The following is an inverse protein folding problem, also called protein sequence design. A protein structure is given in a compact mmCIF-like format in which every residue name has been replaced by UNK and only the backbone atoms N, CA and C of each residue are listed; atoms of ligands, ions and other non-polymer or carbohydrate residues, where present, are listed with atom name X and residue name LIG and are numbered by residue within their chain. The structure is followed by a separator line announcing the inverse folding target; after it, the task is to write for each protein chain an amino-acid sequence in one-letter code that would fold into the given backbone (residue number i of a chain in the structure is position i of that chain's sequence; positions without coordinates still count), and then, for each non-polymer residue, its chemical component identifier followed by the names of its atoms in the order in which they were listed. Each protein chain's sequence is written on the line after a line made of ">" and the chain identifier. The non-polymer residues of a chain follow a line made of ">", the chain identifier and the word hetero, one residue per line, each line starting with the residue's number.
data_IF_171055307305
#
_entry.id   IF_171055307305
#
_cell.length_a   1.000
_cell.length_b   1.000
_cell.length_c   1.000
_cell.angle_alpha   90.00
_cell.angle_beta   90.00
_cell.angle_gamma   90.00
#
_symmetry.space_group_name_H-M   'P 1'
#
loop_
_entity.id
_entity.type
_entity.pdbx_description
1 polymer ?
#
# COMPACT_ATOMS: atom_id res chain seq x y z
N UNK A 1 28.64 14.59 12.34
CA UNK A 1 28.10 13.17 11.39
C UNK A 1 26.35 12.84 11.59
N UNK A 2 25.99 13.82 12.69
CA UNK A 2 24.55 13.99 12.65
C UNK A 2 24.26 14.35 11.33
N UNK A 3 24.87 14.94 10.66
CA UNK A 3 24.20 16.05 9.86
C UNK A 3 23.67 15.08 8.84
N UNK A 4 24.67 14.34 8.46
CA UNK A 4 24.37 13.27 7.35
C UNK A 4 23.15 12.40 7.60
N UNK A 5 22.98 12.01 9.29
CA UNK A 5 21.50 11.35 9.52
C UNK A 5 20.53 12.01 9.26
N UNK A 6 20.58 13.58 9.47
CA UNK A 6 19.50 13.85 9.30
C UNK A 6 19.53 14.45 7.70
N UNK A 7 20.04 14.74 6.80
CA UNK A 7 20.32 14.32 5.80
C UNK A 7 19.05 13.23 4.92
N UNK A 8 19.85 12.08 5.41
CA UNK A 8 19.28 10.77 5.21
C UNK A 8 18.06 10.54 5.46
N UNK A 9 17.61 11.06 6.37
CA UNK A 9 16.30 11.05 7.18
C UNK A 9 14.99 11.59 6.23
N UNK A 10 15.73 12.85 5.98
CA UNK A 10 14.76 13.89 5.33
C UNK A 10 14.64 13.41 3.56
N UNK A 11 15.56 12.70 2.99
CA UNK A 11 15.62 12.34 1.85
C UNK A 11 14.50 10.95 1.59
N UNK A 12 14.57 10.11 2.95
CA UNK A 12 13.83 8.89 3.07
C UNK A 12 12.32 9.23 3.43
N UNK A 13 12.47 10.13 4.05
CA UNK A 13 10.61 10.72 4.17
C UNK A 13 10.36 11.26 3.16
N UNK A 14 11.21 12.08 2.04
CA UNK A 14 10.71 12.56 1.15
C UNK A 14 10.13 11.77 0.15
N UNK A 15 11.17 10.49 -0.24
CA UNK A 15 10.76 9.45 -1.03
C UNK A 15 9.57 8.75 -0.65
N UNK A 16 9.81 8.49 0.44
CA UNK A 16 8.33 7.60 1.10
C UNK A 16 6.94 8.52 1.00
N UNK A 17 6.77 9.83 1.05
CA UNK A 17 5.89 11.02 0.91
C UNK A 17 6.06 10.97 -0.74
N UNK A 18 6.68 10.96 -1.81
CA UNK A 18 6.55 10.98 -3.39
C UNK A 18 5.77 9.47 -3.45
N UNK A 19 6.18 8.27 -2.68
CA UNK A 19 5.57 7.24 -3.26
C UNK A 19 3.81 7.15 -2.65
N UNK A 20 3.38 7.83 -1.50
CA UNK A 20 1.87 7.96 -1.29
C UNK A 20 1.60 8.48 -2.26
N UNK A 21 2.11 9.89 -2.67
CA UNK A 21 1.82 10.68 -3.72
C UNK A 21 1.16 9.94 -5.42
N UNK A 22 2.19 9.17 -5.46
CA UNK A 22 2.65 7.79 -6.65
C UNK A 22 0.91 6.90 -6.43
N UNK A 23 1.04 6.30 -5.14
CA UNK A 23 -0.27 5.74 -4.77
C UNK A 23 -1.53 6.15 -5.24
N UNK A 24 -1.67 7.08 -4.50
CA UNK A 24 -2.65 8.55 -4.64
C UNK A 24 -3.24 8.47 -6.07
N UNK A 25 -1.81 8.97 -7.04
CA UNK A 25 -2.23 9.12 -8.31
C UNK A 25 -2.54 7.72 -9.25
N UNK A 26 -1.64 6.74 -8.79
CA UNK A 26 -2.61 5.57 -9.24
C UNK A 26 -4.12 5.19 -8.99
N UNK A 27 -4.18 5.15 -8.28
CA UNK A 27 -5.63 4.75 -7.58
C UNK A 27 -6.25 5.74 -7.83
N UNK A 28 -6.19 6.87 -8.16
CA UNK A 28 -7.15 7.93 -9.06
C UNK A 28 -7.18 7.91 -10.93
N UNK A 29 -5.68 7.33 -11.03
CA UNK A 29 -5.81 7.57 -12.83
C UNK A 29 -5.91 5.86 -13.62
N UNK A 30 -5.32 4.52 -12.56
CA UNK A 30 -6.30 3.43 -13.25
C UNK A 30 -7.72 2.88 -12.84
N UNK A 31 -8.18 2.88 -14.17
CA UNK A 31 -9.86 2.64 -13.74
C UNK A 31 -10.13 1.32 -13.41
N UNK A 32 -9.15 0.50 -13.85
CA UNK A 32 -9.10 -1.57 -13.32
C UNK A 32 -9.07 -1.18 -11.60
N UNK A 33 -9.85 -2.10 -11.06
CA UNK A 33 -9.52 -2.79 -9.68
C UNK A 33 -8.26 -3.51 -9.53
N UNK A 34 -7.48 -4.79 -10.44
CA UNK A 34 -6.49 -4.83 -10.54
C UNK A 34 -5.42 -4.15 -10.15
N UNK A 35 -5.47 -3.25 -11.12
CA UNK A 35 -4.33 -2.20 -11.51
C UNK A 35 -4.26 -1.07 -10.24
N UNK A 36 -5.29 -0.70 -9.58
CA UNK A 36 -5.51 0.52 -8.25
C UNK A 36 -4.73 -0.78 -6.96
N UNK A 37 -5.43 -1.98 -6.84
CA UNK A 37 -4.73 -2.79 -5.99
C UNK A 37 -3.00 -2.37 -6.24
N UNK A 38 -2.30 -2.83 -7.53
CA UNK A 38 -0.98 -3.51 -7.20
C UNK A 38 -0.55 -1.89 -7.10
N UNK A 39 -0.75 -0.79 -7.47
CA UNK A 39 -0.36 0.55 -6.92
C UNK A 39 0.06 0.93 -5.67
N UNK A 40 -1.46 0.62 -5.01
CA UNK A 40 -1.65 0.81 -3.53
C UNK A 40 -0.27 -0.05 -2.75
N UNK A 41 -0.78 -1.68 -2.95
CA UNK A 41 0.32 -2.30 -2.14
C UNK A 41 2.08 -1.86 -2.52
N UNK A 42 2.60 -1.63 -3.64
CA UNK A 42 3.81 -0.99 -3.95
C UNK A 42 3.94 0.02 -3.48
N UNK A 43 2.95 1.21 -3.11
CA UNK A 43 3.14 2.75 -2.37
C UNK A 43 3.10 1.91 -0.79
N UNK A 44 2.11 1.24 0.05
CA UNK A 44 2.09 0.94 1.06
C UNK A 44 3.62 0.31 1.64
N UNK A 45 4.30 -1.17 0.88
CA UNK A 45 5.42 -2.14 0.83
C UNK A 45 6.53 -1.13 0.68
N UNK A 46 6.87 -0.10 -0.05
CA UNK A 46 8.28 1.19 -0.41
C UNK A 46 8.08 1.93 0.49
N UNK A 47 6.54 2.86 0.73
CA UNK A 47 6.77 4.06 1.23
C UNK A 47 6.07 3.98 2.73
N UNK A 48 5.61 3.27 2.97
CA UNK A 48 5.70 2.98 4.72
C UNK A 48 7.35 2.37 5.13
N UNK A 49 7.84 1.34 4.11
CA UNK A 49 9.39 0.63 4.62
C UNK A 49 10.30 2.00 4.74
N UNK A 50 10.04 3.12 3.59
CA UNK A 50 10.87 4.23 3.47
C UNK A 50 10.94 5.62 4.81
N UNK A 51 9.67 5.23 5.04
CA UNK A 51 9.30 6.01 6.47
C UNK A 51 9.53 5.46 7.29
N UNK A 52 9.41 4.28 7.73
CA UNK A 52 10.19 3.53 8.87
C UNK A 52 11.77 3.16 8.95
N UNK A 53 12.20 3.02 8.11
CA UNK A 53 13.56 3.38 7.95
C UNK A 53 14.04 4.52 8.34
N UNK A 54 13.39 5.94 7.95
CA UNK A 54 14.05 6.95 8.15
C UNK A 54 13.60 7.73 9.39
N UNK A 55 12.52 7.23 9.71
CA UNK A 55 12.49 7.14 11.60
C UNK A 55 13.25 6.56 12.65
N UNK A 56 12.66 5.30 11.72
CA UNK A 56 14.55 4.35 12.66
C UNK A 56 15.48 4.53 12.36
N UNK A 57 16.15 5.60 11.79
CA UNK A 57 17.57 5.99 11.86
C UNK A 57 17.74 7.27 12.59
N UNK A 58 16.50 7.19 13.55
CA UNK A 58 16.38 8.93 13.64
C UNK A 58 15.96 8.44 15.09
N UNK A 59 15.80 6.87 15.78
CA UNK A 59 14.70 6.84 17.02
C UNK A 59 16.58 6.24 17.91
N UNK A 60 16.42 6.27 18.83
CA UNK A 60 17.41 6.32 19.91
C UNK A 60 17.02 4.91 20.43
N UNK A 61 15.71 4.61 20.05
CA UNK A 61 14.83 3.64 21.42
C UNK A 61 14.96 2.58 20.28
N UNK A 62 14.98 0.90 20.82
CA UNK A 62 15.17 -0.62 20.25
C UNK A 62 13.25 -0.84 19.94
N UNK A 63 12.71 -0.53 21.25
CA UNK A 63 11.39 -0.24 20.94
C UNK A 63 10.55 0.40 20.12
N UNK A 64 10.67 1.61 19.99
CA UNK A 64 9.96 2.28 18.66
C UNK A 64 10.47 1.57 17.08
N UNK A 65 11.71 0.97 17.12
CA UNK A 65 11.87 0.32 15.98
C UNK A 65 11.00 -1.26 15.67
N UNK A 66 11.29 -1.78 16.50
CA UNK A 66 10.27 -2.89 16.54
C UNK A 66 8.87 -2.31 16.72
N UNK A 67 8.17 -1.47 17.22
CA UNK A 67 6.79 -1.09 17.14
C UNK A 67 6.25 -0.92 15.72
N UNK A 68 7.52 0.16 15.29
CA UNK A 68 7.02 0.56 13.55
C UNK A 68 7.59 -0.42 12.56
N UNK A 69 8.21 -1.63 12.84
CA UNK A 69 7.76 -2.47 12.42
C UNK A 69 6.70 -3.92 12.37
N UNK A 70 6.46 -3.77 13.40
CA UNK A 70 4.76 -4.56 14.06
C UNK A 70 4.14 -3.27 13.38
N UNK A 71 3.96 -2.34 13.04
CA UNK A 71 2.97 -1.62 11.95
C UNK A 71 3.06 -2.00 10.90
N UNK A 72 4.33 -2.01 10.59
CA UNK A 72 4.39 -2.37 8.71
C UNK A 72 4.17 -3.62 8.15
N UNK A 73 4.30 -4.61 9.04
CA UNK A 73 3.82 -5.95 9.20
C UNK A 73 2.74 -6.18 9.30
N UNK A 74 1.52 -5.36 10.14
CA UNK A 74 -0.01 -5.35 10.68
C UNK A 74 -0.59 -4.64 8.79
N UNK A 75 -0.04 -3.66 8.26
CA UNK A 75 -0.71 -3.15 7.55
C UNK A 75 0.05 -4.01 6.08
N UNK A 76 0.69 -5.02 5.47
CA UNK A 76 1.27 -5.85 4.90
C UNK A 76 0.09 -6.97 5.00
N UNK A 77 -0.19 -7.53 6.34
CA UNK A 77 -1.64 -8.02 6.58
C UNK A 77 -3.02 -8.00 5.97
N UNK A 78 -3.34 -6.39 6.79
CA UNK A 78 -4.41 -5.93 6.06
C UNK A 78 -4.34 -5.99 4.41
N UNK A 79 -3.84 -5.50 4.01
CA UNK A 79 -3.93 -5.06 2.42
C UNK A 79 -3.91 -6.52 1.73
N UNK A 80 -2.74 -7.74 2.39
CA UNK A 80 -3.65 -8.83 1.71
C UNK A 80 -5.05 -9.49 1.68
N UNK A 81 -5.49 -8.91 3.06
CA UNK A 81 -6.65 -9.39 3.36
C UNK A 81 -8.05 -8.71 2.40
N UNK A 82 -7.70 -7.10 2.59
CA UNK A 82 -8.59 -5.98 1.74
C UNK A 82 -8.28 -6.90 -0.23
N UNK A 83 -6.58 -7.24 -0.57
CA UNK A 83 -6.91 -8.13 -1.97
C UNK A 83 -7.86 -9.28 -1.87
N UNK A 84 -8.02 -9.61 -1.16
CA UNK A 84 -8.81 -11.68 -0.56
C UNK A 84 -10.23 -11.05 -0.98
N UNK A 85 -10.45 -9.83 -0.09
CA UNK A 85 -11.69 -9.91 0.19
C UNK A 85 -12.22 -8.90 -1.24
N UNK A 86 -11.19 -8.43 -2.38
CA UNK A 86 -11.66 -7.83 -3.37
C UNK A 86 -11.54 -8.39 -4.40
N UNK A 87 -11.07 -9.21 -4.76
CA UNK A 87 -11.34 -10.88 -5.21
C UNK A 87 -12.38 -11.58 -5.30
N UNK A 88 -12.82 -11.65 -4.22
CA UNK A 88 -13.84 -12.49 -3.39
C UNK A 88 -15.33 -11.30 -4.58
N UNK A 89 -14.90 -10.29 -4.06
CA UNK A 89 -16.20 -9.28 -4.62
C UNK A 89 -16.43 -9.27 -5.95
N UNK A 90 -15.35 -9.07 -7.11
CA UNK A 90 -15.05 -9.11 -8.51
C UNK A 90 -16.02 -10.49 -9.07
N UNK A 91 -15.64 -11.60 -8.36
CA UNK A 91 -16.24 -12.92 -8.77
C UNK A 91 -17.74 -12.74 -8.73
N UNK A 92 -18.07 -12.18 -7.61
CA UNK A 92 -19.36 -11.83 -7.83
C UNK A 92 -20.14 -11.14 -8.75
N UNK A 93 -19.27 -9.73 -9.39
CA UNK A 93 -19.87 -9.45 -10.40
C UNK A 93 -19.94 -9.98 -11.24
N UNK A 94 -19.03 -11.27 -11.55
CA UNK A 94 -19.01 -11.18 -13.07
C UNK A 94 -20.10 -12.63 -13.35
N UNK A 95 -20.69 -12.96 -12.36
CA UNK A 95 -21.67 -13.99 -12.02
C UNK A 95 -22.93 -13.09 -12.67
N UNK A 96 -23.06 -12.14 -11.48
CA UNK A 96 -24.77 -11.54 -11.85
C UNK A 96 -24.36 -11.09 -13.35
N UNK A 97 -23.42 -10.57 -14.17
CA UNK A 97 -23.57 -9.95 -15.42
C UNK A 97 -23.43 -11.36 -16.47
N UNK A 98 -23.14 -12.29 -16.21
CA UNK A 98 -23.42 -13.87 -16.85
C UNK A 98 -24.91 -14.41 -16.48
N UNK A 99 -25.18 -14.12 -15.72
CA UNK A 99 -26.48 -14.22 -15.41
C UNK A 99 -27.74 -13.60 -16.15
N UNK A 100 -27.88 -12.50 -16.46
CA UNK A 100 -28.12 -11.00 -16.95
C UNK A 100 -28.52 -11.19 -18.66
N UNK A 101 -27.11 -12.08 -18.72
CA UNK A 101 -27.30 -12.67 -20.06
C UNK A 101 -27.41 -13.40 -20.68
N UNK A 102 -27.79 -14.52 -20.01
CA UNK A 102 -28.38 -15.78 -20.26
C UNK A 102 -29.75 -15.65 -19.83
N UNK A 103 -30.35 -14.40 -19.40
CA UNK A 103 -31.92 -14.21 -19.20
C UNK A 103 -32.40 -13.17 -20.62
N UNK A 104 -31.60 -12.39 -20.80
CA UNK A 104 -31.44 -11.49 -22.03
C UNK A 104 -31.63 -12.16 -23.62
N UNK A 105 -30.90 -13.53 -23.40
CA UNK A 105 -31.53 -15.00 -24.69
C UNK A 105 -32.11 -15.45 -24.49
N UNK A 106 -32.98 -15.71 -23.80
CA UNK A 106 -34.56 -16.83 -23.62
C UNK A 106 -35.84 -15.98 -24.09
#
# INVERSE_FOLDING_TARGET
>A
MTDALHWLSGIALALGGFFFVAGTLGLLRFPDIYSRLHAVTKADTLGLGLVALGLGLRADSWHAIGVMFAIWLLVMASSTTACQLLARYQRGQDQITEHEDDDALR
#
